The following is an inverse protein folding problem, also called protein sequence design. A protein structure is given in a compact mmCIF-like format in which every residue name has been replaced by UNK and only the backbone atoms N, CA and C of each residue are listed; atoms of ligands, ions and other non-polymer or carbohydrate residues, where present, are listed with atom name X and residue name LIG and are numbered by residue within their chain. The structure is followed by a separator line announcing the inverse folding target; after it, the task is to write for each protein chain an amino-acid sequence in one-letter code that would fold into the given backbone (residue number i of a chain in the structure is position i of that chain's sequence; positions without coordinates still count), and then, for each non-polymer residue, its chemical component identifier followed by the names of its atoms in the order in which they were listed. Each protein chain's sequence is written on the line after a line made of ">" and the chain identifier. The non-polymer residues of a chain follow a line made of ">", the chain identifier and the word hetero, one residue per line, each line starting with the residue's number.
data_IF_356180687051
#
_entry.id   IF_356180687051
#
_cell.length_a   1.000
_cell.length_b   1.000
_cell.length_c   1.000
_cell.angle_alpha   90.00
_cell.angle_beta   90.00
_cell.angle_gamma   90.00
#
_symmetry.space_group_name_H-M   'P 1'
#
loop_
_entity.id
_entity.type
_entity.pdbx_description
1 polymer ?
#
# COMPACT_ATOMS: atom_id res chain seq x y z
N UNK A 1 -17.92 -1.99 -30.85
CA UNK A 1 -16.64 -2.90 -31.19
C UNK A 1 -17.33 -4.24 -31.47
N UNK A 2 -17.67 -4.69 -29.98
CA UNK A 2 -17.87 -6.21 -29.62
C UNK A 2 -19.46 -6.38 -30.29
N UNK A 3 -20.22 -5.91 -30.05
CA UNK A 3 -21.72 -5.60 -30.61
C UNK A 3 -21.81 -6.22 -32.07
N UNK A 4 -20.73 -4.99 -32.84
CA UNK A 4 -20.83 -4.84 -34.12
C UNK A 4 -20.22 -6.68 -34.62
N UNK A 5 -19.31 -6.72 -34.34
CA UNK A 5 -18.44 -8.27 -34.82
C UNK A 5 -19.35 -9.47 -34.36
N UNK A 6 -20.13 -9.27 -33.39
CA UNK A 6 -20.99 -10.67 -32.88
C UNK A 6 -22.40 -10.76 -33.99
N UNK A 7 -22.69 -9.54 -33.89
CA UNK A 7 -23.58 -9.49 -35.11
C UNK A 7 -23.42 -9.76 -36.69
N UNK A 8 -21.93 -9.63 -37.09
CA UNK A 8 -21.71 -10.06 -38.44
C UNK A 8 -21.38 -11.58 -38.25
N UNK A 9 -21.20 -12.25 -37.19
CA UNK A 9 -21.09 -13.12 -37.07
C UNK A 9 -22.01 -14.39 -37.11
N UNK A 10 -23.12 -13.87 -36.33
CA UNK A 10 -24.53 -14.53 -36.58
C UNK A 10 -24.99 -14.21 -37.64
N UNK A 11 -25.04 -12.90 -38.71
CA UNK A 11 -25.46 -12.91 -40.42
C UNK A 11 -24.26 -13.67 -41.28
N UNK A 12 -23.02 -14.33 -41.30
CA UNK A 12 -22.66 -15.14 -42.33
C UNK A 12 -23.01 -16.44 -41.78
N UNK A 13 -23.46 -17.05 -40.08
CA UNK A 13 -23.87 -18.35 -40.43
C UNK A 13 -25.07 -19.12 -41.16
N UNK A 14 -25.85 -17.97 -41.16
CA UNK A 14 -27.53 -18.25 -42.29
C UNK A 14 -27.69 -17.71 -43.61
N UNK A 15 -27.65 -18.72 -44.24
CA UNK A 15 -27.07 -18.56 -46.06
C UNK A 15 -28.54 -18.54 -46.72
N UNK A 16 -29.47 -18.41 -45.82
CA UNK A 16 -30.93 -17.82 -46.68
C UNK A 16 -31.35 -16.51 -46.76
N UNK A 17 -31.08 -15.66 -45.36
CA UNK A 17 -31.32 -14.08 -45.90
C UNK A 17 -30.70 -13.47 -47.13
N UNK A 18 -31.23 -12.83 -47.43
CA UNK A 18 -31.28 -11.75 -49.06
C UNK A 18 -30.19 -10.60 -48.80
N UNK A 19 -29.20 -10.12 -49.02
CA UNK A 19 -27.72 -9.24 -48.61
C UNK A 19 -28.70 -8.04 -48.03
N UNK A 20 -29.86 -7.53 -48.86
CA UNK A 20 -30.73 -6.50 -48.47
C UNK A 20 -31.57 -6.30 -47.20
N UNK A 21 -31.41 -7.35 -46.85
CA UNK A 21 -32.27 -7.51 -45.26
C UNK A 21 -31.15 -7.49 -44.32
N UNK A 22 -30.02 -8.17 -44.71
CA UNK A 22 -28.85 -8.39 -43.61
C UNK A 22 -28.38 -6.91 -43.15
N UNK A 23 -27.67 -6.11 -44.21
CA UNK A 23 -27.59 -4.90 -44.43
C UNK A 23 -28.56 -3.84 -43.58
N UNK A 24 -30.28 -3.91 -43.81
CA UNK A 24 -31.33 -3.35 -42.51
C UNK A 24 -31.05 -3.69 -41.46
N UNK A 25 -30.68 -5.01 -40.87
CA UNK A 25 -30.71 -5.61 -39.73
C UNK A 25 -28.96 -4.68 -38.86
N UNK A 26 -27.99 -4.95 -39.56
CA UNK A 26 -26.87 -4.61 -38.76
C UNK A 26 -26.90 -2.83 -39.01
N UNK A 27 -27.57 -1.99 -39.96
CA UNK A 27 -27.76 -1.03 -39.74
C UNK A 27 -28.79 -0.22 -38.63
N UNK A 28 -29.80 -0.91 -37.99
CA UNK A 28 -30.60 -1.16 -36.67
C UNK A 28 -29.77 -1.46 -35.75
N UNK A 29 -28.73 -2.66 -35.94
CA UNK A 29 -28.44 -2.71 -35.21
C UNK A 29 -26.97 -1.68 -34.16
N UNK A 30 -26.33 -1.01 -35.30
CA UNK A 30 -25.64 0.12 -35.25
C UNK A 30 -25.99 0.95 -34.41
N UNK A 31 -27.53 1.46 -34.99
CA UNK A 31 -28.63 2.36 -34.36
C UNK A 31 -28.61 2.17 -33.27
N UNK A 32 -28.90 0.88 -32.42
CA UNK A 32 -29.35 0.59 -31.31
C UNK A 32 -28.06 0.36 -30.48
N UNK A 33 -27.02 0.46 -30.86
CA UNK A 33 -26.00 0.41 -30.17
C UNK A 33 -25.17 1.58 -29.67
N UNK A 34 -25.69 2.44 -30.96
CA UNK A 34 -25.65 4.27 -30.84
C UNK A 34 -25.94 4.95 -29.95
N UNK A 35 -27.66 4.74 -29.92
CA UNK A 35 -28.55 4.68 -28.97
C UNK A 35 -28.62 4.50 -28.11
N UNK A 36 -28.35 3.57 -27.55
CA UNK A 36 -27.75 2.54 -25.96
C UNK A 36 -26.67 3.21 -25.46
N UNK A 37 -25.12 3.44 -26.32
CA UNK A 37 -24.22 4.46 -25.74
C UNK A 37 -24.24 6.01 -25.81
N UNK A 38 -25.39 6.33 -26.64
CA UNK A 38 -25.92 7.93 -26.34
C UNK A 38 -26.53 8.10 -24.85
N UNK A 39 -27.48 6.71 -24.56
CA UNK A 39 -27.99 6.88 -23.14
C UNK A 39 -27.08 6.58 -22.22
N UNK A 40 -26.34 5.96 -22.27
CA UNK A 40 -25.51 5.54 -21.77
C UNK A 40 -24.37 6.93 -21.45
N UNK A 41 -23.97 7.57 -22.70
CA UNK A 41 -23.30 8.83 -22.16
C UNK A 41 -24.41 10.06 -21.29
N UNK A 42 -25.48 10.23 -21.59
CA UNK A 42 -26.05 11.22 -21.24
C UNK A 42 -26.50 11.04 -19.80
N UNK A 43 -26.74 9.91 -19.49
CA UNK A 43 -27.06 9.03 -18.33
C UNK A 43 -25.60 8.79 -17.32
N UNK A 44 -24.73 9.03 -17.93
CA UNK A 44 -23.44 9.36 -17.20
C UNK A 44 -23.10 10.66 -17.38
N UNK A 45 -23.28 11.51 -17.95
CA UNK A 45 -23.12 12.85 -18.02
C UNK A 45 -24.24 13.49 -17.03
N UNK A 46 -25.58 13.28 -16.82
CA UNK A 46 -26.35 13.55 -15.48
C UNK A 46 -26.07 13.01 -14.48
N UNK A 47 -25.42 11.78 -14.05
CA UNK A 47 -24.74 11.86 -13.35
C UNK A 47 -23.95 12.06 -12.71
N UNK A 48 -23.12 12.67 -13.79
CA UNK A 48 -21.98 13.37 -13.41
C UNK A 48 -22.31 14.70 -13.01
N UNK A 49 -23.10 15.48 -13.54
CA UNK A 49 -23.80 16.86 -13.20
C UNK A 49 -24.49 16.53 -12.05
N UNK A 50 -25.15 15.56 -11.20
CA UNK A 50 -25.59 15.15 -10.15
C UNK A 50 -25.03 15.29 -9.71
N UNK A 51 -23.30 14.65 -9.73
CA UNK A 51 -22.13 14.49 -8.84
C UNK A 51 -21.31 15.61 -8.89
N UNK A 52 -21.26 16.73 -9.99
CA UNK A 52 -20.75 18.14 -9.61
C UNK A 52 -21.84 18.69 -8.77
N UNK A 53 -23.18 18.46 -9.12
CA UNK A 53 -23.86 19.45 -8.16
C UNK A 53 -24.30 19.13 -6.91
N UNK A 54 -24.51 17.68 -6.39
CA UNK A 54 -24.74 17.30 -5.48
C UNK A 54 -23.18 16.67 -4.33
N UNK A 55 -22.28 17.28 -5.27
CA UNK A 55 -21.20 17.74 -4.10
C UNK A 55 -21.65 19.50 -3.73
N UNK A 56 -22.38 19.23 -2.87
CA UNK A 56 -22.59 20.54 -1.89
C UNK A 56 -20.68 20.80 -1.72
N UNK A 57 -20.33 21.74 -2.00
CA UNK A 57 -19.00 22.25 -2.14
C UNK A 57 -18.81 22.70 -0.54
N UNK A 58 -18.50 21.14 -0.04
CA UNK A 58 -17.72 21.65 1.20
C UNK A 58 -17.07 22.24 1.09
N UNK A 59 -16.51 23.39 1.60
CA UNK A 59 -15.57 24.57 1.25
C UNK A 59 -14.65 23.51 1.77
N UNK A 60 -13.37 22.83 1.11
CA UNK A 60 -12.31 23.08 1.35
C UNK A 60 -11.65 23.54 1.17
N UNK A 61 -11.12 24.04 2.67
CA UNK A 61 -10.74 25.56 2.71
C UNK A 61 -9.35 25.31 2.23
N UNK A 62 -8.72 26.67 1.32
CA UNK A 62 -7.58 26.69 0.59
C UNK A 62 -6.40 25.76 1.52
N UNK A 63 -6.25 25.94 2.13
CA UNK A 63 -5.08 25.25 3.19
C UNK A 63 -4.90 23.77 2.85
N UNK A 64 -6.15 22.73 3.01
CA UNK A 64 -6.85 21.24 3.09
C UNK A 64 -6.06 20.87 1.18
N UNK A 65 -6.45 21.69 0.21
CA UNK A 65 -6.25 21.39 -1.19
C UNK A 65 -4.68 21.40 -1.38
N UNK A 66 -4.17 22.80 -0.71
CA UNK A 66 -2.14 22.51 -0.53
C UNK A 66 -1.86 21.23 0.22
N UNK A 67 -2.35 20.97 0.91
CA UNK A 67 -1.51 20.01 2.15
C UNK A 67 -1.80 18.61 1.23
N UNK A 68 -3.05 18.19 0.17
CA UNK A 68 -3.21 17.49 -0.42
C UNK A 68 -2.28 17.36 -1.66
N UNK A 69 -2.03 18.69 -1.92
CA UNK A 69 -0.94 18.88 -2.76
C UNK A 69 0.58 18.29 -2.46
N UNK A 70 0.96 18.67 -1.35
CA UNK A 70 2.04 18.66 -0.85
C UNK A 70 2.34 16.58 -0.56
N UNK A 71 1.22 15.90 0.23
CA UNK A 71 1.02 14.25 0.26
C UNK A 71 1.16 14.19 -1.22
N UNK A 72 0.80 14.53 -2.15
CA UNK A 72 1.12 13.82 -3.49
C UNK A 72 2.01 14.22 -4.04
N UNK A 73 2.87 14.92 -3.61
CA UNK A 73 4.19 15.33 -3.82
C UNK A 73 4.97 13.87 -3.49
N UNK A 74 4.84 14.26 -2.18
CA UNK A 74 5.59 13.08 -0.84
C UNK A 74 5.56 11.55 -1.01
N UNK A 75 4.43 11.57 -1.82
CA UNK A 75 4.46 9.74 -2.16
C UNK A 75 5.22 9.69 -3.45
N UNK A 76 5.57 10.76 -4.94
CA UNK A 76 6.10 9.54 -5.71
C UNK A 76 7.78 9.98 -5.14
N UNK A 77 8.38 10.80 -4.55
CA UNK A 77 9.58 10.38 -4.06
C UNK A 77 9.49 9.32 -3.31
N UNK A 78 9.23 9.33 -2.23
CA UNK A 78 8.58 7.85 -1.57
C UNK A 78 8.71 6.81 -2.44
N UNK A 79 7.95 6.56 -3.62
CA UNK A 79 8.59 5.61 -4.88
C UNK A 79 9.48 4.78 -5.22
N UNK A 80 9.93 6.51 -5.46
CA UNK A 80 11.65 6.06 -6.69
C UNK A 80 12.32 5.95 -5.02
N UNK A 81 12.43 6.38 -4.06
CA UNK A 81 12.92 5.47 -2.66
C UNK A 81 13.02 4.35 -2.37
N UNK A 82 11.68 4.13 -2.36
CA UNK A 82 11.56 2.41 -2.44
C UNK A 82 11.71 1.33 -2.99
N UNK A 83 12.08 1.82 -4.37
CA UNK A 83 12.80 1.38 -5.49
C UNK A 83 13.75 1.36 -5.69
N UNK A 84 14.49 2.43 -5.33
CA UNK A 84 16.00 2.49 -5.04
C UNK A 84 16.08 1.47 -3.86
N UNK A 85 15.30 1.30 -2.65
CA UNK A 85 15.69 0.50 -1.69
C UNK A 85 15.78 -0.99 -2.23
N UNK A 86 14.84 -1.31 -2.74
CA UNK A 86 14.62 -2.69 -3.38
C UNK A 86 15.68 -3.43 -4.25
N UNK A 87 16.03 -2.48 -5.04
CA UNK A 87 17.21 -2.42 -5.93
C UNK A 87 18.48 -2.89 -5.06
N UNK A 88 18.81 -1.80 -4.10
CA UNK A 88 19.93 -1.83 -3.57
C UNK A 88 20.03 -3.29 -1.89
N UNK A 89 18.83 -3.94 -1.54
CA UNK A 89 18.79 -4.61 -0.97
C UNK A 89 18.52 -6.19 -2.20
N UNK A 90 18.10 -6.09 -3.39
CA UNK A 90 18.22 -7.32 -4.10
C UNK A 90 20.26 -7.82 -4.58
N UNK A 91 20.38 -6.71 -4.92
CA UNK A 91 21.96 -6.56 -5.42
C UNK A 91 22.91 -7.16 -3.68
N UNK A 92 23.04 -6.80 -2.51
CA UNK A 92 23.57 -6.64 -1.64
C UNK A 92 22.63 -8.18 -0.88
N UNK A 93 21.62 -8.83 -1.33
CA UNK A 93 21.56 -10.63 -1.23
C UNK A 93 22.43 -11.81 -1.75
N UNK A 94 23.31 -11.49 -1.68
CA UNK A 94 24.44 -12.50 -2.45
C UNK A 94 24.59 -13.88 -2.10
N UNK A 95 23.40 -13.88 -1.18
CA UNK A 95 22.81 -15.53 -0.68
C UNK A 95 22.20 -16.39 -1.98
N UNK A 96 22.45 -17.69 -2.60
CA UNK A 96 21.83 -18.05 -3.41
C UNK A 96 21.05 -19.34 -2.06
N UNK A 97 20.33 -19.02 -0.98
CA UNK A 97 19.04 -19.11 -1.45
C UNK A 97 17.86 -17.91 -1.34
N UNK A 98 18.20 -17.10 -1.41
CA UNK A 98 17.49 -15.90 -1.12
C UNK A 98 15.85 -15.52 -2.37
N UNK A 99 16.25 -16.87 -3.41
CA UNK A 99 15.13 -17.06 -3.76
C UNK A 99 14.08 -17.61 -3.38
N UNK A 100 13.57 -17.39 -2.66
CA UNK A 100 12.31 -17.62 -1.62
C UNK A 100 12.22 -17.02 -0.62
N UNK A 101 12.92 -16.09 0.06
CA UNK A 101 12.80 -15.62 1.05
C UNK A 101 11.78 -14.30 1.35
N UNK A 102 10.96 -14.16 1.71
CA UNK A 102 9.94 -13.06 2.20
C UNK A 102 10.93 -12.12 2.82
N UNK A 103 10.43 -10.99 2.44
CA UNK A 103 11.03 -9.63 2.80
C UNK A 103 9.40 -8.69 2.34
N UNK A 104 9.53 -8.12 4.08
CA UNK A 104 8.07 -6.76 4.27
C UNK A 104 8.73 -5.77 4.34
N UNK A 105 8.21 -4.96 3.89
CA UNK A 105 8.32 -3.25 3.35
C UNK A 105 6.97 -2.87 4.22
N UNK A 106 7.44 -2.02 5.09
CA UNK A 106 6.64 -1.15 6.75
C UNK A 106 6.22 -0.19 5.34
N UNK A 107 4.59 -0.60 5.54
CA UNK A 107 3.78 0.67 4.69
C UNK A 107 3.07 1.28 5.63
N UNK A 108 3.76 1.51 6.68
CA UNK A 108 3.76 3.33 7.30
C UNK A 108 4.03 4.42 6.79
N UNK A 109 2.65 5.13 6.86
CA UNK A 109 2.72 6.56 6.54
C UNK A 109 4.03 7.06 7.50
N UNK A 110 5.02 7.75 6.58
CA UNK A 110 5.95 9.03 7.41
C UNK A 110 5.71 8.93 8.85
N UNK A 111 6.61 8.86 9.76
CA UNK A 111 6.99 8.95 11.00
C UNK A 111 7.11 10.37 11.32
N UNK A 112 5.78 11.50 11.00
CA UNK A 112 6.23 12.90 11.21
C UNK A 112 7.16 13.53 12.30
N UNK A 113 7.41 12.77 13.19
CA UNK A 113 8.24 13.19 14.40
C UNK A 113 9.38 13.75 14.28
N UNK A 114 10.15 12.84 13.34
CA UNK A 114 11.27 12.96 12.53
C UNK A 114 11.75 14.44 11.38
N UNK A 115 10.51 14.68 11.01
CA UNK A 115 10.65 15.99 9.66
C UNK A 115 11.82 16.61 10.12
N UNK A 116 12.03 17.01 11.19
CA UNK A 116 13.62 17.83 11.36
C UNK A 116 14.63 17.61 10.74
N UNK A 117 14.74 16.08 10.19
CA UNK A 117 16.07 15.29 9.50
C UNK A 117 15.52 14.98 8.49
N UNK A 118 16.00 15.56 7.19
CA UNK A 118 16.22 15.50 5.88
C UNK A 118 15.96 14.24 5.22
N UNK A 119 16.56 12.95 6.28
CA UNK A 119 16.52 11.74 6.24
C UNK A 119 15.19 10.53 5.91
N UNK A 120 15.50 10.02 4.82
CA UNK A 120 14.15 8.94 4.72
C UNK A 120 14.10 7.64 5.11
N UNK A 121 13.12 7.40 6.22
CA UNK A 121 13.52 5.53 7.05
C UNK A 121 12.92 5.31 6.78
N UNK A 122 12.84 3.81 6.11
CA UNK A 122 12.43 3.40 5.93
C UNK A 122 12.07 1.46 7.18
N UNK A 123 11.63 1.16 7.68
CA UNK A 123 11.20 -0.11 8.17
C UNK A 123 11.28 -1.11 7.24
N UNK A 124 12.20 -2.24 7.30
CA UNK A 124 11.96 -3.32 6.81
C UNK A 124 11.67 -5.13 7.66
N UNK A 125 11.26 -6.11 7.16
CA UNK A 125 11.37 -7.20 7.94
C UNK A 125 12.21 -8.06 6.87
N UNK A 126 13.00 -8.85 7.27
CA UNK A 126 14.26 -10.09 6.44
C UNK A 126 13.55 -11.20 7.49
N UNK A 127 12.60 -11.69 6.78
CA UNK A 127 12.12 -13.08 7.55
C UNK A 127 13.85 -14.20 7.13
N UNK A 128 13.92 -14.62 8.00
CA UNK A 128 14.95 -15.84 8.05
C UNK A 128 14.48 -17.13 7.49
N UNK A 129 14.99 -18.58 7.49
CA UNK A 129 14.32 -19.74 6.59
C UNK A 129 13.44 -20.30 7.74
N UNK A 130 13.56 -20.24 9.03
CA UNK A 130 12.85 -20.49 10.38
C UNK A 130 11.63 -19.02 10.61
N UNK A 131 10.89 -18.61 9.50
CA UNK A 131 9.96 -17.45 9.89
C UNK A 131 10.75 -16.50 11.07
N UNK A 132 11.82 -16.49 11.70
CA UNK A 132 12.44 -15.46 12.28
C UNK A 132 12.76 -14.18 11.52
N UNK A 133 11.98 -13.31 12.18
CA UNK A 133 12.15 -12.03 11.47
C UNK A 133 13.43 -10.72 12.54
N UNK A 134 14.05 -10.86 11.82
CA UNK A 134 14.86 -8.96 11.70
C UNK A 134 14.11 -7.95 11.03
N UNK A 135 13.89 -7.23 11.93
CA UNK A 135 13.41 -5.59 11.91
C UNK A 135 14.77 -5.03 11.53
N UNK A 136 15.00 -4.38 10.46
CA UNK A 136 15.95 -3.60 10.02
C UNK A 136 15.63 -1.72 9.93
N UNK A 137 16.03 -0.79 10.57
CA UNK A 137 16.08 0.26 10.18
C UNK A 137 16.74 0.82 9.00
N UNK A 138 16.13 1.44 7.87
CA UNK A 138 17.14 1.74 7.07
C UNK A 138 17.19 3.60 6.48
N UNK A 139 18.49 4.17 6.52
CA UNK A 139 18.20 5.57 6.54
C UNK A 139 18.57 5.68 5.52
N UNK A 140 17.74 6.63 4.23
CA UNK A 140 18.74 7.12 3.35
C UNK A 140 19.42 8.39 3.36
N UNK A 141 19.96 8.48 3.08
CA UNK A 141 20.92 10.02 2.99
C UNK A 141 20.44 10.34 1.69
N UNK A 142 20.11 11.94 1.77
CA UNK A 142 19.89 12.24 0.59
C UNK A 142 21.53 12.95 0.24
N UNK A 143 21.29 13.07 -1.07
CA UNK A 143 22.15 13.83 -1.96
C UNK A 143 22.90 14.89 -0.97
N UNK A 144 23.89 15.29 -0.25
CA UNK A 144 24.29 16.65 0.61
C UNK A 144 24.04 17.48 -0.45
N UNK A 145 23.35 18.86 -0.64
CA UNK A 145 23.64 19.85 -1.01
C UNK A 145 25.24 20.22 -1.24
N UNK A 146 25.89 20.10 -2.48
CA UNK A 146 27.33 20.22 -2.75
C UNK A 146 27.47 21.41 -1.76
N UNK A 147 28.28 21.39 -0.68
CA UNK A 147 28.20 22.14 0.20
C UNK A 147 29.52 23.24 -0.12
N UNK A 148 28.13 23.95 -0.17
CA UNK A 148 29.16 25.71 -0.72
C UNK A 148 30.48 25.85 -0.12
N UNK A 149 31.45 25.87 -1.42
CA UNK A 149 32.84 26.20 -0.71
C UNK A 149 32.75 27.23 0.73
N UNK A 150 33.50 26.90 1.57
CA UNK A 150 33.00 27.82 2.77
C UNK A 150 33.86 28.87 2.82
N UNK A 151 32.64 29.75 2.71
CA UNK A 151 33.32 31.30 2.51
C UNK A 151 34.08 31.60 3.69
N UNK A 152 35.54 32.24 3.83
CA UNK A 152 36.42 31.90 4.05
C UNK A 152 35.62 33.11 5.67
N UNK A 153 35.01 32.62 6.69
CA UNK A 153 34.55 33.12 7.67
C UNK A 153 36.38 32.85 8.74
N UNK A 154 36.91 34.21 9.09
CA UNK A 154 38.04 33.66 10.36
C UNK A 154 37.37 33.34 11.38
N UNK A 155 37.26 32.26 11.72
CA UNK A 155 36.87 32.13 13.68
C UNK A 155 37.89 32.28 14.60
N UNK A 156 37.96 33.78 15.39
CA UNK A 156 38.58 33.17 16.16
C UNK A 156 38.14 32.54 17.63
N UNK A 157 39.45 31.73 17.77
CA UNK A 157 39.71 30.46 18.77
C UNK A 157 38.95 30.68 19.97
N UNK A 158 38.05 30.70 20.80
CA UNK A 158 37.78 30.58 22.24
C UNK A 158 38.00 29.86 22.58
N UNK A 159 38.65 29.63 24.20
CA UNK A 159 39.25 28.15 25.09
C UNK A 159 38.09 26.80 25.16
N UNK A 160 38.53 26.16 24.63
CA UNK A 160 37.87 24.84 24.91
C UNK A 160 37.44 24.51 26.45
N UNK A 161 36.45 24.66 26.74
CA UNK A 161 35.35 23.39 27.32
C UNK A 161 35.06 22.26 26.74
N UNK A 162 35.47 21.68 27.77
CA UNK A 162 34.97 19.85 27.68
C UNK A 162 34.16 19.24 26.69
N UNK A 163 34.73 18.71 25.41
CA UNK A 163 34.15 18.35 24.37
C UNK A 163 33.69 16.68 25.00
N UNK A 164 32.45 16.44 24.99
CA UNK A 164 32.15 15.33 25.77
C UNK A 164 32.47 14.44 23.52
N UNK A 165 33.64 13.45 23.59
CA UNK A 165 33.62 12.66 22.57
C UNK A 165 32.34 12.10 21.91
N UNK A 166 31.99 12.95 20.90
CA UNK A 166 30.47 11.72 20.07
C UNK A 166 31.45 10.43 19.60
N UNK A 167 30.52 9.33 19.99
CA UNK A 167 30.95 8.33 20.08
C UNK A 167 30.83 7.86 18.35
N UNK A 168 31.92 7.80 17.70
CA UNK A 168 32.42 7.78 16.64
C UNK A 168 31.93 6.37 15.87
N UNK A 169 30.66 5.96 16.24
CA UNK A 169 29.94 5.62 15.14
C UNK A 169 30.47 4.49 14.08
N UNK A 170 31.00 3.27 13.75
CA UNK A 170 31.89 2.61 12.93
C UNK A 170 31.10 2.93 11.87
N UNK A 171 30.79 3.25 10.94
CA UNK A 171 30.27 2.81 9.17
C UNK A 171 31.05 1.90 8.75
N UNK A 172 30.79 0.75 8.45
CA UNK A 172 31.10 -0.37 7.30
C UNK A 172 30.52 -0.50 6.61
N UNK A 173 31.03 -0.88 4.99
CA UNK A 173 29.90 -1.08 4.20
C UNK A 173 30.09 -2.38 3.56
N UNK A 174 28.18 -2.91 3.61
CA UNK A 174 27.78 -3.97 3.38
C UNK A 174 28.14 -4.63 2.08
N UNK A 175 28.33 -5.68 2.17
CA UNK A 175 28.62 -7.10 0.86
C UNK A 175 27.72 -7.84 0.79
N UNK A 176 26.59 -8.05 2.12
CA UNK A 176 26.25 -9.57 2.41
C UNK A 176 24.78 -9.04 3.35
N UNK A 177 23.40 -8.62 2.97
CA UNK A 177 22.76 -8.33 3.77
C UNK A 177 21.87 -9.53 4.73
N UNK A 178 22.08 -10.58 3.95
CA UNK A 178 21.52 -12.09 4.65
C UNK A 178 23.00 -12.33 5.64
N UNK A 179 24.14 -12.19 5.73
CA UNK A 179 24.95 -12.65 6.69
C UNK A 179 25.19 -11.66 7.98
N UNK A 180 24.31 -10.00 7.47
CA UNK A 180 24.29 -9.36 8.70
C UNK A 180 23.24 -9.76 9.64
N UNK A 181 22.39 -9.77 8.34
CA UNK A 181 20.70 -10.36 9.30
C UNK A 181 20.57 -11.47 10.42
N UNK A 182 21.83 -12.62 9.76
CA UNK A 182 21.82 -13.79 10.60
C UNK A 182 22.76 -13.26 11.91
N UNK A 183 23.90 -12.32 12.01
CA UNK A 183 24.51 -12.26 12.96
C UNK A 183 23.60 -11.03 14.20
N UNK A 184 22.84 -10.29 13.23
CA UNK A 184 21.83 -9.17 14.22
C UNK A 184 20.96 -10.52 14.79
N UNK A 185 20.41 -11.20 14.30
CA UNK A 185 19.68 -12.23 14.87
C UNK A 185 20.28 -13.15 16.18
N UNK A 186 21.03 -13.77 15.77
CA UNK A 186 22.20 -14.21 16.88
C UNK A 186 21.87 -13.20 18.14
N UNK A 187 23.04 -12.05 17.88
CA UNK A 187 23.55 -11.24 18.66
C UNK A 187 22.39 -10.35 19.72
N UNK A 188 20.73 -10.72 18.59
CA UNK A 188 19.27 -10.11 19.13
C UNK A 188 19.39 -8.67 18.98
N UNK A 189 20.06 -8.24 18.40
CA UNK A 189 20.95 -6.44 17.99
C UNK A 189 19.85 -6.17 16.65
N UNK A 190 19.08 -4.91 16.77
CA UNK A 190 18.88 -4.34 15.55
C UNK A 190 19.61 -4.30 14.30
N UNK A 191 19.61 -4.47 13.36
CA UNK A 191 20.20 -3.91 12.08
C UNK A 191 20.26 -2.73 11.81
N UNK A 192 20.93 -1.73 11.60
CA UNK A 192 20.43 -0.45 11.23
C UNK A 192 21.09 0.14 9.68
N UNK A 193 20.50 0.06 8.66
CA UNK A 193 21.22 0.09 7.63
C UNK A 193 21.76 1.30 7.11
N UNK A 194 22.42 2.18 6.45
CA UNK A 194 22.39 3.24 5.58
C UNK A 194 22.55 2.99 4.18
N UNK A 195 21.96 3.74 3.28
CA UNK A 195 22.25 4.16 2.33
C UNK A 195 22.66 4.91 1.64
N UNK A 196 23.89 5.02 0.78
CA UNK A 196 24.19 6.44 0.47
C UNK A 196 23.75 7.09 -0.92
N UNK A 197 24.28 7.88 -1.46
CA UNK A 197 23.78 8.92 -3.17
C UNK A 197 24.31 7.76 -3.84
N UNK A 198 24.95 6.65 -3.52
CA UNK A 198 25.48 6.07 -4.94
C UNK A 198 24.50 4.83 -5.15
N UNK A 199 23.97 4.43 -3.77
CA UNK A 199 23.39 3.22 -4.11
C UNK A 199 23.82 2.27 -3.20
N UNK A 200 25.06 2.57 -2.72
CA UNK A 200 25.93 1.73 -1.66
C UNK A 200 25.67 1.58 -0.03
N UNK A 201 25.48 0.50 0.48
CA UNK A 201 24.41 -0.45 1.53
C UNK A 201 26.00 -0.15 2.72
N UNK A 202 25.56 0.44 4.15
CA UNK A 202 26.36 0.43 5.22
C UNK A 202 25.28 -0.06 6.06
N UNK A 203 26.25 -0.51 6.73
CA UNK A 203 25.95 -1.04 8.77
C UNK A 203 26.39 -0.01 9.59
N UNK A 204 25.71 0.56 10.72
CA UNK A 204 26.18 0.77 11.63
C UNK A 204 26.22 0.64 12.63
N UNK A 205 27.30 0.11 13.10
CA UNK A 205 27.09 -0.78 14.23
C UNK A 205 27.06 0.37 15.82
N UNK A 206 26.19 -0.04 15.98
CA UNK A 206 25.73 0.65 17.39
C UNK A 206 26.46 -0.20 18.46
N UNK A 207 27.62 0.58 18.75
CA UNK A 207 28.23 0.72 20.59
C UNK A 207 27.36 -0.26 21.25
N UNK A 208 27.44 -1.93 21.62
CA UNK A 208 26.75 -2.64 22.57
C UNK A 208 25.71 -1.59 23.44
N UNK A 209 24.35 -1.27 23.09
CA UNK A 209 23.51 -0.59 24.36
C UNK A 209 22.74 -1.68 24.84
N UNK A 210 23.46 -1.92 26.21
CA UNK A 210 22.80 -2.89 26.90
C UNK A 210 21.58 -3.37 26.94
N UNK A 211 20.85 -3.17 25.92
CA UNK A 211 19.32 -3.11 25.65
C UNK A 211 19.03 -5.08 25.63
N UNK A 212 17.94 -4.79 26.23
CA UNK A 212 17.49 -6.23 27.27
C UNK A 212 17.08 -6.75 25.37
N UNK A 213 17.35 -8.03 25.55
CA UNK A 213 17.34 -9.07 24.38
C UNK A 213 15.43 -9.01 23.53
N UNK A 214 15.34 -8.10 22.54
CA UNK A 214 13.79 -7.63 21.72
C UNK A 214 13.55 -8.98 21.78
N UNK A 215 12.42 -8.94 22.72
CA UNK A 215 11.31 -10.50 22.31
C UNK A 215 11.13 -10.69 20.81
N UNK A 216 11.16 -11.44 20.48
CA UNK A 216 10.61 -11.71 19.34
C UNK A 216 9.44 -12.08 19.09
N UNK A 217 8.58 -10.63 18.34
CA UNK A 217 7.12 -10.49 18.14
C UNK A 217 6.69 -11.46 17.27
N UNK A 218 5.95 -12.00 17.46
CA UNK A 218 5.46 -13.13 16.22
C UNK A 218 4.86 -11.66 15.16
N UNK A 219 5.04 -12.62 13.90
CA UNK A 219 4.47 -11.59 12.44
C UNK A 219 3.55 -12.45 12.03
N UNK A 220 2.06 -11.79 12.04
CA UNK A 220 0.97 -12.20 11.77
C UNK A 220 0.48 -11.51 10.79
N UNK A 221 -0.57 -12.61 9.24
CA UNK A 221 -0.41 -12.11 8.39
C UNK A 221 -2.12 -11.20 8.53
N UNK A 222 -2.41 -10.40 8.20
CA UNK A 222 -3.84 -9.88 7.82
C UNK A 222 -4.96 -11.36 7.69
N UNK A 223 -4.97 -12.08 6.74
CA UNK A 223 -5.58 -12.84 7.40
C UNK A 223 -5.78 -13.89 8.58
N UNK A 224 -4.48 -14.24 9.22
CA UNK A 224 -4.55 -14.80 10.28
C UNK A 224 -4.73 -14.00 11.33
N UNK A 225 -4.93 -12.49 11.53
CA UNK A 225 -5.73 -11.78 12.65
C UNK A 225 -7.10 -11.29 12.29
N UNK A 226 -7.55 -11.93 11.08
CA UNK A 226 -8.88 -12.03 10.76
C UNK A 226 -9.83 -13.63 10.98
N UNK A 227 -8.79 -14.72 11.05
CA UNK A 227 -9.17 -15.70 11.17
C UNK A 227 -9.11 -16.37 12.37
N UNK A 228 -7.70 -16.46 13.29
CA UNK A 228 -7.27 -16.67 14.30
C UNK A 228 -8.33 -16.18 15.59
N UNK A 229 -8.19 -14.61 15.55
CA UNK A 229 -8.82 -13.62 16.31
C UNK A 229 -10.17 -13.44 16.24
N UNK A 230 -10.88 -14.88 16.31
CA UNK A 230 -12.43 -14.74 15.79
C UNK A 230 -12.97 -13.63 16.41
N UNK A 231 -13.67 -12.05 15.83
CA UNK A 231 -13.83 -10.97 15.97
C UNK A 231 -15.23 -10.87 16.99
N UNK A 232 -16.01 -12.00 16.60
CA UNK A 232 -17.52 -11.91 17.51
C UNK A 232 -17.57 -11.51 18.28
N UNK A 233 -16.43 -11.86 19.52
CA UNK A 233 -17.12 -11.34 20.97
C UNK A 233 -16.35 -10.27 21.71
N UNK A 234 -15.60 -9.80 21.05
CA UNK A 234 -14.73 -8.55 21.29
C UNK A 234 -14.57 -7.71 20.82
N UNK A 235 -14.76 -6.21 21.10
CA UNK A 235 -14.61 -4.55 20.37
C UNK A 235 -13.22 -4.11 19.95
N UNK A 236 -12.57 -5.26 20.23
CA UNK A 236 -11.29 -5.02 19.92
C UNK A 236 -10.34 -4.50 18.49
N UNK A 237 -11.25 -5.10 17.25
CA UNK A 237 -10.89 -4.67 16.29
C UNK A 237 -12.14 -3.17 16.03
N UNK A 238 -11.68 -1.99 16.99
CA UNK A 238 -11.91 -0.66 16.53
C UNK A 238 -12.84 -0.46 15.22
N UNK A 239 -13.52 -0.08 14.84
CA UNK A 239 -13.84 0.82 13.15
C UNK A 239 -13.13 1.67 13.45
N UNK A 240 -12.65 2.40 13.99
CA UNK A 240 -11.06 3.33 14.01
C UNK A 240 -10.54 2.50 13.51
N UNK A 241 -9.82 1.83 14.07
CA UNK A 241 -8.37 1.24 13.22
C UNK A 241 -8.43 0.55 12.17
N UNK A 242 -9.58 0.15 11.70
CA UNK A 242 -9.98 -0.36 10.35
C UNK A 242 -10.32 0.56 9.21
N UNK A 243 -10.48 1.60 9.81
CA UNK A 243 -10.38 3.02 8.89
C UNK A 243 -8.97 3.12 8.93
N UNK A 244 -8.15 3.38 9.98
CA UNK A 244 -7.13 3.76 9.81
C UNK A 244 -6.25 3.07 9.04
N UNK A 245 -6.66 1.47 9.13
CA UNK A 245 -5.74 0.36 8.04
C UNK A 245 -6.17 1.02 6.81
N UNK A 246 -7.39 0.74 6.62
CA UNK A 246 -7.71 1.29 5.16
C UNK A 246 -7.46 2.33 4.17
N UNK A 247 -7.07 3.53 4.91
CA UNK A 247 -6.41 4.35 4.97
C UNK A 247 -4.70 4.15 4.27
N UNK A 248 -4.19 3.48 5.52
CA UNK A 248 -2.85 2.87 5.16
C UNK A 248 -2.59 2.27 3.81
N UNK A 249 -3.41 1.31 3.54
CA UNK A 249 -3.06 0.51 2.85
C UNK A 249 -3.44 1.46 1.42
N UNK A 250 -4.70 2.38 1.35
CA UNK A 250 -4.80 2.92 -0.25
C UNK A 250 -3.37 3.88 -0.46
N UNK A 251 -3.47 4.44 0.39
CA UNK A 251 -1.76 5.26 0.72
C UNK A 251 -0.55 4.55 0.08
N UNK A 252 -0.50 3.67 0.46
CA UNK A 252 0.61 2.20 0.32
C UNK A 252 0.18 1.94 -1.06
N UNK A 253 -1.02 1.29 -1.45
CA UNK A 253 -0.97 1.37 -3.36
C UNK A 253 -0.72 2.59 -4.39
N UNK A 254 -0.85 3.71 -3.94
CA UNK A 254 -0.57 4.72 -4.35
C UNK A 254 0.86 5.35 -4.59
N UNK A 255 1.60 4.92 -3.79
CA UNK A 255 2.99 5.08 -3.48
C UNK A 255 4.05 3.87 -3.85
N UNK A 256 3.13 2.59 -3.53
CA UNK A 256 4.44 1.66 -4.18
C UNK A 256 4.14 0.59 -5.54
N UNK A 257 2.69 1.05 -6.11
CA UNK A 257 2.07 1.04 -7.53
C UNK A 257 3.16 0.57 -8.39
N UNK A 258 3.71 -0.25 -9.43
CA UNK A 258 4.48 -0.65 -9.89
C UNK A 258 6.18 -0.22 -9.47
N UNK A 259 6.71 -0.75 -8.10
CA UNK A 259 7.39 -1.00 -7.37
C UNK A 259 7.71 -2.10 -7.16
N UNK A 260 8.95 -3.07 -7.32
CA UNK A 260 9.23 -4.23 -7.57
C UNK A 260 8.47 -5.17 -5.70
N UNK A 261 8.29 -4.13 -5.37
CA UNK A 261 7.64 -4.77 -4.17
C UNK A 261 6.55 -5.03 -3.90
N UNK A 262 5.62 -4.92 -5.07
CA UNK A 262 3.79 -4.82 -5.41
C UNK A 262 4.11 -5.95 -6.98
N UNK A 263 5.18 -7.31 -6.77
CA UNK A 263 5.08 -7.97 -7.97
C UNK A 263 3.83 -9.07 -7.69
N UNK A 264 3.84 -10.26 -6.65
CA UNK A 264 2.69 -10.49 -6.20
C UNK A 264 1.06 -9.75 -6.02
N UNK A 265 0.58 -11.35 -6.36
CA UNK A 265 -0.98 -9.90 -6.37
C UNK A 265 -1.65 -10.07 -4.40
N UNK A 266 -1.56 -8.83 -4.25
CA UNK A 266 -1.84 -8.40 -3.07
C UNK A 266 -3.23 -9.13 -2.64
N UNK A 267 -2.88 -9.43 -1.44
CA UNK A 267 -3.93 -10.27 -0.70
C UNK A 267 -4.03 -9.89 0.83
N UNK A 268 -4.63 -10.52 1.42
CA UNK A 268 -4.75 -10.31 3.29
C UNK A 268 -3.79 -11.25 3.60
N UNK A 269 -3.38 -12.08 2.86
CA UNK A 269 -1.86 -13.21 3.07
C UNK A 269 -0.72 -12.22 3.45
N UNK A 270 -0.53 -11.66 2.33
CA UNK A 270 0.55 -10.75 1.87
C UNK A 270 0.81 -9.54 2.64
N UNK A 271 -0.34 -9.08 3.38
CA UNK A 271 -0.48 -8.04 4.44
C UNK A 271 -0.07 -8.44 5.72
N UNK A 272 1.02 -7.74 6.11
CA UNK A 272 1.67 -8.66 7.56
C UNK A 272 1.63 -7.37 8.89
N UNK A 273 1.74 -7.78 10.13
CA UNK A 273 1.46 -7.13 11.17
C UNK A 273 2.45 -7.81 12.20
N UNK A 274 2.83 -6.72 13.18
CA UNK A 274 4.24 -7.07 14.32
C UNK A 274 2.42 -7.73 15.71
N UNK A 275 2.96 -8.82 16.04
CA UNK A 275 2.11 -9.20 17.38
C UNK A 275 2.63 -8.95 18.28
N UNK A 276 1.87 -8.74 19.95
CA UNK A 276 2.95 -8.16 21.11
C UNK A 276 3.21 -9.61 21.73
N UNK A 277 4.31 -9.97 21.87
CA UNK A 277 4.76 -11.65 22.56
C UNK A 277 4.11 -11.79 23.87
N UNK A 278 3.29 -12.75 23.95
CA UNK A 278 2.59 -13.49 25.10
C UNK A 278 3.62 -13.51 26.72
N UNK A 279 4.36 -13.77 26.47
CA UNK A 279 5.74 -13.64 27.47
C UNK A 279 5.76 -12.29 28.45
N UNK A 280 5.25 -11.02 28.02
CA UNK A 280 4.75 -10.02 28.87
C UNK A 280 3.19 -9.49 29.33
N UNK A 281 2.18 -10.61 28.99
CA UNK A 281 1.42 -10.93 29.33
C UNK A 281 1.21 -11.51 31.11
N UNK A 282 1.80 -10.45 31.86
CA UNK A 282 1.34 -10.32 33.25
C UNK A 282 -0.21 -10.00 33.49
N UNK A 283 -1.10 -10.61 34.05
CA UNK A 283 -2.21 -10.48 34.07
C UNK A 283 -2.66 -9.65 34.57
N UNK A 284 -3.28 -8.67 33.10
CA UNK A 284 -3.75 -6.76 33.40
C UNK A 284 -3.94 -5.72 32.27
N UNK A 285 -2.78 -6.53 31.17
CA UNK A 285 -3.31 -5.89 29.72
C UNK A 285 -4.14 -6.60 28.61
N UNK A 286 -4.84 -5.03 28.47
CA UNK A 286 -6.10 -5.57 27.64
C UNK A 286 -5.43 -5.94 26.37
N UNK A 287 -6.70 -6.86 25.93
CA UNK A 287 -6.32 -7.77 24.72
C UNK A 287 -6.13 -6.90 22.95
N UNK A 288 -6.15 -5.92 23.15
CA UNK A 288 -6.52 -4.63 22.38
C UNK A 288 -5.28 -4.20 22.38
N UNK A 289 -4.06 -4.82 22.68
CA UNK A 289 -2.42 -4.37 22.55
C UNK A 289 -1.90 -5.44 21.86
N UNK A 290 -2.59 -6.43 21.13
CA UNK A 290 -1.94 -7.53 20.45
C UNK A 290 -1.31 -7.15 19.30
N UNK A 291 -1.46 -6.44 18.55
CA UNK A 291 -1.38 -6.59 17.52
C UNK A 291 -1.01 -4.91 17.10
N UNK A 292 -0.09 -4.68 16.04
CA UNK A 292 0.01 -2.93 15.94
C UNK A 292 -0.29 -2.93 14.58
N UNK A 293 -1.59 -3.00 14.19
CA UNK A 293 -2.53 -2.38 13.21
C UNK A 293 -2.13 -1.50 12.35
N UNK A 294 -1.59 0.27 12.74
CA UNK A 294 -1.11 1.04 12.29
C UNK A 294 0.41 0.90 11.61
N UNK A 295 0.53 -0.46 11.53
CA UNK A 295 2.05 -0.32 10.62
C UNK A 295 2.45 -1.92 10.23
N UNK A 296 0.90 -1.98 9.28
CA UNK A 296 1.38 -2.89 8.48
C UNK A 296 2.59 -3.30 7.51
N UNK A 297 3.15 -4.36 7.19
CA UNK A 297 4.28 -4.51 6.07
C UNK A 297 3.40 -5.46 4.63
N UNK A 298 3.98 -4.74 4.15
CA UNK A 298 3.89 -5.69 2.23
C UNK A 298 4.89 -7.02 2.30
N UNK A 299 4.20 -7.70 2.36
CA UNK A 299 5.16 -8.97 2.39
C UNK A 299 5.54 -8.87 0.69
N UNK A 300 6.73 -8.93 0.24
CA UNK A 300 7.35 -9.75 -1.11
C UNK A 300 8.16 -10.37 -1.05
N UNK A 301 7.85 -11.70 -2.10
CA UNK A 301 8.73 -12.62 -2.39
C UNK A 301 9.58 -12.11 -3.92
N UNK A 302 10.74 -12.56 -3.22
CA UNK A 302 12.20 -12.25 -4.53
C UNK A 302 12.10 -13.39 -5.12
N UNK A 303 11.97 -13.17 -6.36
CA UNK A 303 12.31 -14.74 -7.48
C UNK A 303 13.56 -14.01 -8.12
N UNK A 304 13.82 -15.05 -8.77
CA UNK A 304 15.16 -14.91 -10.10
C UNK A 304 14.54 -14.09 -11.00
N UNK A 305 13.26 -13.93 -11.16
CA UNK A 305 12.85 -13.52 -12.72
C UNK A 305 13.04 -11.65 -12.25
N UNK A 306 12.90 -11.55 -11.13
CA UNK A 306 13.35 -10.09 -10.85
C UNK A 306 14.44 -9.60 -10.65
N UNK A 307 15.52 -10.51 -10.39
CA UNK A 307 16.77 -10.01 -10.72
C UNK A 307 17.55 -9.97 -12.00
N UNK A 308 17.07 -10.94 -12.84
CA UNK A 308 17.29 -11.35 -14.37
C UNK A 308 16.78 -10.02 -14.87
N UNK A 309 15.89 -9.12 -14.50
CA UNK A 309 15.24 -8.53 -15.54
C UNK A 309 14.69 -8.64 -16.53
N UNK A 310 14.00 -10.22 -16.51
CA UNK A 310 13.41 -10.90 -17.48
C UNK A 310 11.75 -9.89 -17.69
N UNK A 311 11.24 -9.70 -18.78
CA UNK A 311 9.80 -9.46 -19.19
C UNK A 311 8.60 -9.86 -18.61
N UNK A 312 8.28 -9.89 -17.22
CA UNK A 312 7.26 -10.83 -16.30
C UNK A 312 6.20 -10.55 -16.92
N UNK A 313 5.39 -11.45 -17.01
CA UNK A 313 4.16 -11.61 -17.76
C UNK A 313 3.26 -9.85 -17.16
N UNK A 314 3.03 -9.41 -18.17
CA UNK A 314 2.31 -7.83 -17.99
C UNK A 314 1.22 -8.28 -16.84
N UNK A 315 1.37 -7.60 -15.83
CA UNK A 315 0.32 -7.62 -14.91
C UNK A 315 -0.99 -7.27 -15.21
N UNK A 316 -2.12 -8.04 -15.17
CA UNK A 316 -3.30 -7.52 -15.24
C UNK A 316 -3.62 -6.14 -14.97
N UNK A 317 -3.87 -5.22 -15.66
CA UNK A 317 -4.00 -4.13 -15.78
C UNK A 317 -5.09 -3.58 -14.69
N UNK A 318 -5.17 -3.22 -13.65
CA UNK A 318 -5.84 -2.91 -12.20
C UNK A 318 -5.77 -3.97 -11.04
N UNK A 319 -4.99 -5.28 -11.07
CA UNK A 319 -5.48 -6.08 -10.38
C UNK A 319 -4.87 -6.08 -8.87
N UNK A 320 -4.05 -4.67 -8.63
CA UNK A 320 -3.43 -4.41 -7.37
C UNK A 320 -4.96 -2.90 -7.01
N UNK A 321 -5.50 -2.63 -7.94
CA UNK A 321 -6.99 -1.87 -7.43
C UNK A 321 -8.01 -2.85 -6.95
N UNK A 322 -8.63 -3.88 -7.59
CA UNK A 322 -9.30 -4.73 -7.47
C UNK A 322 -8.81 -5.66 -6.16
N UNK A 323 -7.49 -5.85 -6.18
CA UNK A 323 -7.22 -6.67 -4.65
C UNK A 323 -7.40 -5.84 -3.36
N UNK A 324 -6.82 -4.59 -3.88
CA UNK A 324 -7.14 -3.39 -2.46
C UNK A 324 -8.44 -3.46 -1.92
N UNK A 325 -9.69 -3.14 -3.43
CA UNK A 325 -11.63 -3.37 -2.77
C UNK A 325 -11.56 -4.39 -2.20
N UNK A 326 -10.87 -5.80 -2.33
CA UNK A 326 -11.18 -6.70 -1.97
C UNK A 326 -10.65 -6.95 -0.34
N UNK A 327 -9.73 -6.68 -0.29
CA UNK A 327 -9.04 -6.47 1.20
C UNK A 327 -10.12 -5.08 2.05
N UNK A 328 -10.35 -4.18 1.46
CA UNK A 328 -10.99 -3.06 2.40
C UNK A 328 -12.36 -3.67 2.74
N UNK A 329 -13.01 -4.88 2.11
CA UNK A 329 -14.30 -5.07 2.22
C UNK A 329 -14.13 -6.55 3.33
N UNK A 330 -12.51 -7.05 3.24
CA UNK A 330 -12.53 -8.46 4.05
C UNK A 330 -12.21 -7.51 5.51
N UNK A 331 -11.79 -6.45 5.69
CA UNK A 331 -11.28 -5.62 6.88
C UNK A 331 -12.58 -5.37 7.21
N UNK A 332 -13.59 -5.21 6.72
CA UNK A 332 -14.86 -4.34 6.84
C UNK A 332 -15.60 -5.35 7.35
N UNK A 333 -15.78 -6.65 6.62
CA UNK A 333 -16.71 -7.89 7.48
C UNK A 333 -16.16 -8.57 8.48
N UNK A 334 -14.85 -8.21 8.71
CA UNK A 334 -13.91 -8.88 10.26
C UNK A 334 -13.85 -10.91 9.32
N UNK A 335 -13.56 -10.77 8.44
CA UNK A 335 -13.45 -12.43 7.55
C UNK A 335 -13.32 -12.03 5.99
N UNK A 336 -12.19 -13.52 5.66
CA UNK A 336 -11.22 -13.30 4.27
C UNK A 336 -12.23 -13.72 3.55
N UNK A 337 -12.73 -12.86 2.34
CA UNK A 337 -13.47 -13.40 1.29
C UNK A 337 -13.34 -14.73 0.56
N UNK A 338 -11.87 -15.74 1.05
CA UNK A 338 -11.21 -16.96 0.13
C UNK A 338 -12.66 -17.88 0.55
N UNK A 339 -12.72 -17.47 2.02
CA UNK A 339 -14.46 -18.65 2.50
C UNK A 339 -15.24 -18.63 1.91
N UNK A 340 -15.49 -17.25 1.38
CA UNK A 340 -16.83 -17.53 0.38
C UNK A 340 -16.29 -17.74 -1.18
N UNK A 341 -15.41 -17.81 -1.55
CA UNK A 341 -15.10 -17.98 -2.87
C UNK A 341 -14.66 -19.55 -2.70
N UNK A 342 -14.27 -20.33 -1.62
CA UNK A 342 -14.27 -21.88 -1.90
C UNK A 342 -15.54 -22.68 -1.62
N UNK A 343 -16.18 -21.80 -0.82
CA UNK A 343 -18.06 -22.24 -0.69
C UNK A 343 -19.45 -22.09 -1.48
N UNK A 344 -18.67 -21.08 -2.88
CA UNK A 344 -19.37 -21.50 -4.34
C UNK A 344 -18.45 -21.99 -4.87
N UNK A 345 -17.06 -22.80 -4.62
CA UNK A 345 -16.46 -23.77 -5.42
C UNK A 345 -15.79 -23.18 -7.00
N UNK A 346 -15.51 -21.60 -6.56
CA UNK A 346 -15.26 -20.49 -7.62
C UNK A 346 -13.65 -20.59 -7.38
N UNK A 347 -13.38 -19.86 -8.34
CA UNK A 347 -11.71 -18.89 -8.17
C UNK A 347 -11.83 -17.29 -8.34
N UNK A 348 -13.37 -16.82 -8.95
CA UNK A 348 -13.33 -15.61 -9.23
C UNK A 348 -13.64 -14.69 -7.74
N UNK A 349 -12.38 -14.19 -7.27
CA UNK A 349 -12.79 -13.37 -5.96
C UNK A 349 -13.76 -12.08 -6.91
N UNK A 350 -13.63 -11.78 -7.30
CA UNK A 350 -13.79 -10.46 -8.14
C UNK A 350 -15.52 -10.25 -7.97
N UNK A 351 -16.31 -11.66 -8.41
CA UNK A 351 -17.17 -11.82 -8.56
C UNK A 351 -17.99 -11.67 -7.25
N UNK A 352 -17.16 -12.61 -6.29
CA UNK A 352 -18.16 -12.89 -4.85
C UNK A 352 -17.94 -11.41 -4.19
N UNK A 353 -16.50 -10.73 -4.37
CA UNK A 353 -16.70 -9.43 -3.88
C UNK A 353 -17.45 -8.57 -3.93
N UNK A 354 -18.07 -8.75 -5.41
CA UNK A 354 -18.94 -7.78 -5.55
C UNK A 354 -20.70 -7.86 -5.58
N UNK A 355 -20.83 -9.17 -5.03
CA UNK A 355 -22.09 -9.65 -4.48
C UNK A 355 -21.90 -9.39 -2.75
N UNK A 356 -20.82 -9.93 -2.27
CA UNK A 356 -20.80 -9.53 -0.56
C UNK A 356 -21.06 -7.85 -0.93
N UNK A 357 -20.45 -7.25 -1.40
CA UNK A 357 -20.28 -5.87 -1.70
C UNK A 357 -22.12 -5.42 -1.29
N UNK A 358 -22.97 -5.54 -2.82
CA UNK A 358 -23.94 -5.14 -2.61
C UNK A 358 -25.02 -5.78 -1.40
N UNK A 359 -24.88 -7.18 -1.23
CA UNK A 359 -25.43 -7.53 0.25
C UNK A 359 -25.29 -6.77 1.54
N UNK A 360 -24.26 -5.98 1.68
CA UNK A 360 -23.59 -5.63 2.59
C UNK A 360 -23.69 -4.09 2.52
N UNK A 361 -24.61 -3.33 1.10
CA UNK A 361 -24.42 -2.12 0.91
C UNK A 361 -25.55 -1.12 1.78
N UNK A 362 -26.11 -1.48 2.17
CA UNK A 362 -27.04 -1.18 3.28
C UNK A 362 -27.14 -1.36 4.96
N UNK A 363 -25.37 -1.64 5.03
CA UNK A 363 -25.47 -2.03 6.75
C UNK A 363 -25.46 -0.55 7.22
N UNK A 364 -25.82 -0.62 8.40
CA UNK A 364 -25.66 0.88 9.12
C UNK A 364 -24.26 1.21 9.24
N UNK A 365 -23.50 0.46 9.51
CA UNK A 365 -22.09 0.50 9.82
C UNK A 365 -21.24 0.42 8.57
N UNK A 366 -21.60 0.31 7.52
CA UNK A 366 -20.71 0.97 6.21
C UNK A 366 -21.29 2.52 5.46
N UNK A 367 -20.40 3.27 5.80
CA UNK A 367 -20.55 4.74 5.24
C UNK A 367 -20.93 4.86 4.17
N UNK A 368 -21.48 5.80 3.31
CA UNK A 368 -21.12 6.13 1.84
C UNK A 368 -19.91 6.26 2.12
N UNK A 369 -19.06 6.86 1.94
CA UNK A 369 -17.87 7.34 1.51
C UNK A 369 -17.06 5.83 1.48
N UNK A 370 -16.74 4.85 2.33
CA UNK A 370 -16.06 3.82 2.74
C UNK A 370 -16.64 2.81 1.28
N UNK A 371 -17.55 2.60 1.04
CA UNK A 371 -18.85 2.13 0.39
C UNK A 371 -18.20 2.68 -1.14
N UNK A 372 -18.30 3.91 -1.50
CA UNK A 372 -17.68 4.45 -2.40
C UNK A 372 -16.28 4.24 -3.23
N UNK A 373 -15.65 4.01 -2.17
CA UNK A 373 -14.24 3.69 -2.08
C UNK A 373 -14.21 2.22 -2.87
N UNK A 374 -14.66 1.63 -2.17
CA UNK A 374 -14.53 -0.25 -2.43
C UNK A 374 -14.88 -0.18 -3.30
N UNK A 375 -16.30 0.31 -4.17
CA UNK A 375 -17.12 0.29 -4.94
C UNK A 375 -15.38 0.45 -6.52
N UNK A 376 -15.69 1.74 -6.19
CA UNK A 376 -14.33 2.08 -7.11
C UNK A 376 -13.25 1.06 -7.50
N UNK A 377 -12.86 0.84 -6.19
CA UNK A 377 -11.72 -0.30 -6.20
C UNK A 377 -12.34 -1.26 -7.17
N UNK A 378 -13.15 -2.09 -6.72
CA UNK A 378 -13.71 -3.56 -7.75
C UNK A 378 -14.41 -2.88 -9.28
N UNK A 379 -14.85 -1.56 -9.09
CA UNK A 379 -15.08 -1.20 -10.24
C UNK A 379 -15.33 0.38 -11.00
N UNK A 380 -13.68 0.55 -11.11
CA UNK A 380 -13.40 1.98 -11.74
C UNK A 380 -14.15 1.94 -12.74
N UNK A 381 -14.89 3.23 -13.12
CA UNK A 381 -15.63 3.51 -14.04
C UNK A 381 -14.69 4.30 -15.05
N UNK A 382 -14.94 4.49 -16.44
CA UNK A 382 -14.18 4.61 -17.43
C UNK A 382 -14.23 6.52 -16.73
N UNK A 383 -12.97 6.81 -16.79
CA UNK A 383 -12.89 8.77 -16.93
C UNK A 383 -12.27 9.52 -18.01
N UNK A 384 -13.17 10.27 -18.64
CA UNK A 384 -12.92 10.71 -19.87
C UNK A 384 -11.69 11.95 -19.50
N UNK A 385 -11.39 11.98 -18.47
CA UNK A 385 -9.60 12.79 -18.29
C UNK A 385 -8.54 11.91 -17.77
N UNK A 386 -8.87 10.58 -17.64
CA UNK A 386 -7.41 9.74 -18.02
C UNK A 386 -7.68 9.06 -19.34
N UNK A 387 -6.17 9.17 -19.84
CA UNK A 387 -5.74 8.47 -21.18
C UNK A 387 -6.05 7.06 -20.44
N UNK A 388 -5.72 6.39 -19.32
CA UNK A 388 -5.41 5.31 -19.31
C UNK A 388 -5.49 5.25 -17.17
N UNK A 389 -6.38 3.61 -17.05
CA UNK A 389 -6.31 3.15 -15.48
C UNK A 389 -4.65 2.73 -15.39
N UNK A 390 -3.79 3.38 -15.64
CA UNK A 390 -2.30 3.36 -14.76
C UNK A 390 -2.26 4.22 -13.78
N UNK A 391 -1.99 3.80 -12.86
CA UNK A 391 -0.98 4.42 -11.53
C UNK A 391 0.21 5.66 -12.31
N UNK A 392 0.92 4.88 -13.44
CA UNK A 392 1.72 5.68 -14.34
C UNK A 392 1.23 7.38 -14.86
N UNK A 393 -0.14 7.38 -14.83
CA UNK A 393 -0.90 8.00 -15.57
C UNK A 393 -1.09 9.48 -14.31
N UNK A 394 -0.56 10.58 -14.17
CA UNK A 394 -1.73 11.56 -13.46
C UNK A 394 -3.42 11.67 -12.94
N UNK A 395 -3.42 12.28 -14.27
CA UNK A 395 -4.98 11.72 -13.85
C UNK A 395 -5.34 11.02 -13.53
N UNK A 396 -4.92 9.61 -13.52
CA UNK A 396 -5.96 8.24 -12.96
C UNK A 396 -5.26 8.08 -11.34
N UNK A 397 -3.96 8.94 -11.02
CA UNK A 397 -3.83 8.77 -9.43
C UNK A 397 -4.22 10.33 -8.93
N UNK A 398 -4.61 11.08 -9.71
CA UNK A 398 -5.83 12.35 -8.63
C UNK A 398 -7.04 11.82 -8.96
N UNK A 399 -7.26 10.97 -9.66
CA UNK A 399 -8.88 10.21 -9.30
C UNK A 399 -8.77 8.89 -8.13
N UNK A 400 -7.84 8.57 -8.59
CA UNK A 400 -7.82 7.13 -7.21
C UNK A 400 -7.47 8.39 -5.73
N UNK A 401 -7.14 9.03 -5.95
CA UNK A 401 -6.48 9.90 -4.36
C UNK A 401 -8.37 10.17 -4.16
N UNK A 402 -8.83 10.92 -4.75
CA UNK A 402 -10.18 11.71 -4.64
C UNK A 402 -11.37 10.60 -4.18
N UNK A 403 -10.83 9.56 -5.61
CA UNK A 403 -12.50 8.60 -5.32
C UNK A 403 -12.24 7.54 -4.13
N UNK A 404 -10.90 6.90 -3.82
CA UNK A 404 -10.45 6.08 -2.65
C UNK A 404 -10.00 6.90 -1.76
N UNK A 405 -9.04 7.72 -1.53
CA UNK A 405 -7.93 7.82 -0.30
C UNK A 405 -8.85 9.14 0.32
N UNK A 406 -9.68 9.92 -0.05
CA UNK A 406 -10.02 11.28 0.26
C UNK A 406 -10.95 11.02 1.03
N UNK A 407 -12.03 9.95 0.01
CA UNK A 407 -13.19 8.93 0.67
C UNK A 407 -13.23 8.33 2.09
N UNK A 408 -12.08 7.82 2.47
CA UNK A 408 -11.62 6.71 3.54
C UNK A 408 -11.45 7.95 4.12
N UNK A 409 -10.19 9.26 4.44
CA UNK A 409 -10.27 9.69 4.94
C UNK A 409 -11.46 10.58 5.47
N UNK A 410 -12.47 11.17 4.80
CA UNK A 410 -13.36 11.65 5.49
C UNK A 410 -14.34 10.89 5.96
N UNK A 411 -14.48 9.16 5.46
CA UNK A 411 -14.84 8.48 7.03
C UNK A 411 -14.29 8.09 7.88
N UNK A 412 -13.22 8.26 8.02
CA UNK A 412 -11.89 8.27 9.40
C UNK A 412 -12.20 9.48 10.40
N UNK A 413 -12.42 10.78 9.57
CA UNK A 413 -12.24 12.28 10.73
C UNK A 413 -13.34 12.11 10.64
N UNK A 414 -14.57 11.90 9.71
CA UNK A 414 -16.32 12.16 10.45
C UNK A 414 -17.00 11.26 11.20
N UNK A 415 -15.94 9.95 11.62
CA UNK A 415 -16.33 9.11 12.74
C UNK A 415 -15.63 9.03 14.07
N UNK A 416 -14.39 9.53 13.41
CA UNK A 416 -13.92 9.86 14.71
C UNK A 416 -13.46 10.36 15.20
N UNK A 417 -13.11 11.47 16.52
CA UNK A 417 -12.03 12.34 16.81
C UNK A 417 -10.64 12.06 16.72
N UNK A 418 -10.30 12.55 15.31
CA UNK A 418 -8.67 12.11 14.65
C UNK A 418 -8.04 13.47 15.40
N UNK A 419 -7.24 13.46 16.08
CA UNK A 419 -5.87 14.25 16.25
C UNK A 419 -4.52 13.77 15.47
N UNK A 420 -3.85 14.41 15.45
CA UNK A 420 -2.80 14.50 14.89
C UNK A 420 -1.66 13.29 14.96
N UNK A 421 -2.25 13.22 16.58
CA UNK A 421 -1.70 11.91 17.04
C UNK A 421 -2.42 10.74 16.79
N UNK A 422 -3.19 10.15 16.18
CA UNK A 422 -3.45 9.14 15.79
C UNK A 422 -2.62 8.80 14.58
N UNK A 423 -1.46 9.44 14.33
CA UNK A 423 -0.41 8.51 13.18
C UNK A 423 0.70 8.47 14.03
N UNK A 424 0.61 8.67 15.49
CA UNK A 424 1.82 8.73 16.64
C UNK A 424 1.91 7.29 16.83
N UNK A 425 2.56 6.71 17.70
CA UNK A 425 2.43 5.46 17.80
C UNK A 425 2.48 6.05 19.66
N UNK A 426 1.31 5.18 20.25
CA UNK A 426 1.66 5.44 21.66
C UNK A 426 2.07 4.14 21.77
N UNK A 427 3.31 4.04 22.19
CA UNK A 427 4.46 3.21 22.53
C UNK A 427 4.26 3.25 24.44
N UNK A 428 2.88 2.47 24.95
CA UNK A 428 2.23 2.48 26.23
C UNK A 428 3.15 1.24 26.82
#
# INVERSE_FOLDING_TARGET
>A
MICTTLAKQILTDDATVDNSTKDELVNKLEKLCLDAAQQDASGQQDVWKRIKLGSTANHVKPYERKQQVRRAHTTFQLRGDSEKLYKVICRACNCQPLKQRNVGLGLAVHDHDNASTEDLCFQLLLFGPDDKVCKVSIKMMKASEPAEPPAKKVRIALPKSHVMSEPCDKVQRLHDICKETQLAQQSKAPLQLVIDEKGDLYTISSAQSSITPPVQDPVLSLWEVMSNFKLNDRKWWLQREKAILAVILSYSLLQLHESSWWQTLWNSEGISFHGVGSSNLTAGRSPDQRIRLRRPFARSVITEADVSGGPGAAPRRNAHLHALGIILLEIYLDRPIKDDVDAVGGTDYRAVAQDLLEKHSDDMDMTPEYLRGIRFCLCPHPNPYSGSFSFVDKGFREIFYTEVISLLEDNLMSRFEVNDTIWQNRED
#
